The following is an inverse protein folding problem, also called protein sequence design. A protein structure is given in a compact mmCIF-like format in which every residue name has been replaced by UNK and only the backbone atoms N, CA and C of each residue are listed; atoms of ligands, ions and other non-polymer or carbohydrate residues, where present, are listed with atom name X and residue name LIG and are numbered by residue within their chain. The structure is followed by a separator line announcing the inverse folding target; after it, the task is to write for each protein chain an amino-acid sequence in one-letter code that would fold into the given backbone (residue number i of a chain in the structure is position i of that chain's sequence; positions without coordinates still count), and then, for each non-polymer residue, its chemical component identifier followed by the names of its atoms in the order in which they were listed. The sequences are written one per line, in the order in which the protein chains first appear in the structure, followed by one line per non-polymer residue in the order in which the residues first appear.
data_IF_355394262648
#
_entry.id   IF_355394262648
#
_cell.length_a   1.000
_cell.length_b   1.000
_cell.length_c   1.000
_cell.angle_alpha   90.00
_cell.angle_beta   90.00
_cell.angle_gamma   90.00
#
_symmetry.space_group_name_H-M   'P 1'
#
loop_
_entity.id
_entity.type
_entity.pdbx_description
1 polymer ?
#
# COMPACT_ATOMS: atom_id res chain seq x y z
N UNK A 1 -5.77 26.67 -12.13
CA UNK A 1 -4.93 25.66 -11.92
C UNK A 1 -4.81 24.66 -10.61
N UNK A 2 -5.21 23.51 -10.49
CA UNK A 2 -5.38 22.32 -9.54
C UNK A 2 -4.21 21.14 -10.37
N UNK A 3 -3.33 21.49 -10.03
CA UNK A 3 -2.22 20.46 -10.20
C UNK A 3 -1.28 20.12 -8.87
N UNK A 4 -1.50 18.78 -8.24
CA UNK A 4 -0.38 17.94 -7.85
C UNK A 4 -1.49 16.66 -7.35
N UNK A 5 -0.92 15.73 -8.18
CA UNK A 5 -1.43 14.30 -8.28
C UNK A 5 -2.53 13.56 -8.10
N UNK A 6 -3.41 13.24 -9.39
CA UNK A 6 -4.61 12.89 -9.35
C UNK A 6 -5.06 11.62 -8.01
N UNK A 7 -6.03 12.13 -7.32
CA UNK A 7 -6.84 11.58 -6.17
C UNK A 7 -6.80 9.75 -5.97
N UNK A 8 -5.52 9.56 -6.33
CA UNK A 8 -4.83 7.81 -6.30
C UNK A 8 -5.70 7.22 -5.18
N UNK A 9 -6.38 6.05 -5.52
CA UNK A 9 -6.89 5.58 -4.32
C UNK A 9 -6.19 3.69 -4.74
N UNK A 10 -5.67 3.05 -3.66
CA UNK A 10 -5.47 1.77 -3.71
C UNK A 10 -6.95 0.82 -3.55
N UNK A 11 -6.66 0.15 -5.06
CA UNK A 11 -8.41 -0.67 -5.32
C UNK A 11 -7.80 -2.00 -4.73
N UNK A 12 -6.15 -2.69 -4.88
CA UNK A 12 -6.17 -3.91 -4.57
C UNK A 12 -4.84 -3.88 -3.70
N UNK A 13 -4.65 -4.53 -2.60
CA UNK A 13 -3.14 -4.75 -1.32
C UNK A 13 -3.17 -6.22 -1.18
N UNK A 14 -2.11 -6.53 -1.33
CA UNK A 14 -1.66 -7.68 -1.09
C UNK A 14 -0.34 -7.47 -0.41
N UNK A 15 0.08 -7.90 0.85
CA UNK A 15 0.83 -8.19 1.72
C UNK A 15 1.19 -9.41 1.63
N UNK A 16 3.11 -9.07 1.13
CA UNK A 16 4.18 -10.06 0.78
C UNK A 16 5.04 -10.41 2.14
N UNK A 17 6.00 -11.63 1.68
CA UNK A 17 7.19 -11.68 3.24
C UNK A 17 7.71 -10.26 2.56
N UNK A 18 8.40 -10.19 3.73
CA UNK A 18 9.69 -9.24 3.91
C UNK A 18 9.15 -7.98 4.81
N UNK A 19 7.70 -7.76 4.56
CA UNK A 19 7.16 -6.53 4.76
C UNK A 19 7.19 -5.96 3.70
N UNK A 20 6.87 -5.96 2.53
CA UNK A 20 6.64 -5.90 1.46
C UNK A 20 4.80 -5.67 0.95
N UNK A 21 4.56 -4.81 0.20
CA UNK A 21 3.21 -5.13 -0.59
C UNK A 21 3.30 -4.57 -1.91
N UNK A 22 2.54 -5.45 -2.39
CA UNK A 22 2.03 -5.56 -4.03
C UNK A 22 0.87 -4.32 -3.95
N UNK A 23 0.66 -2.67 -4.29
CA UNK A 23 -0.52 -2.24 -4.09
C UNK A 23 -0.84 -2.37 -5.49
N UNK A 24 -2.21 -2.18 -5.71
CA UNK A 24 -3.05 -1.43 -7.04
C UNK A 24 -3.67 -0.30 -7.26
N UNK A 25 -3.42 0.57 -7.82
CA UNK A 25 -3.74 1.68 -7.68
C UNK A 25 -4.94 2.32 -8.62
N UNK A 26 -6.22 2.98 -8.34
CA UNK A 26 -7.09 3.39 -9.31
C UNK A 26 -6.76 3.82 -10.83
N UNK A 27 -5.25 4.06 -11.18
CA UNK A 27 -4.74 4.81 -12.35
C UNK A 27 -4.54 3.00 -13.13
N UNK A 28 -4.76 2.05 -12.40
CA UNK A 28 -3.96 0.83 -13.25
C UNK A 28 -2.49 0.78 -12.74
N UNK A 29 -1.82 1.20 -12.14
CA UNK A 29 -0.63 1.07 -12.22
C UNK A 29 -0.27 0.15 -10.89
N UNK A 30 0.50 -1.07 -10.63
CA UNK A 30 0.53 -1.38 -9.77
C UNK A 30 2.23 -1.16 -9.42
N UNK A 31 2.13 -1.36 -7.88
CA UNK A 31 3.22 -0.58 -7.52
C UNK A 31 4.05 -1.63 -6.14
N UNK A 32 5.34 -1.71 -5.99
CA UNK A 32 5.62 -2.61 -4.91
C UNK A 32 6.41 -1.61 -4.02
N UNK A 33 5.21 -1.36 -2.94
CA UNK A 33 5.93 -0.72 -1.26
C UNK A 33 6.38 -1.44 0.09
N UNK A 34 7.68 -0.76 0.14
CA UNK A 34 8.13 -1.05 1.41
C UNK A 34 7.71 -0.99 2.65
N UNK A 35 6.60 -1.58 3.60
CA UNK A 35 6.26 -1.03 4.71
C UNK A 35 7.65 -0.99 6.04
N UNK A 36 8.70 -1.50 5.82
CA UNK A 36 9.54 -1.04 6.66
C UNK A 36 9.43 0.29 6.70
N UNK A 37 9.13 0.97 5.48
CA UNK A 37 8.98 2.39 5.83
C UNK A 37 8.56 3.24 6.91
N UNK A 38 7.21 2.21 7.57
CA UNK A 38 6.12 2.60 8.40
C UNK A 38 6.68 2.65 10.00
N UNK A 39 7.93 3.06 10.09
CA UNK A 39 8.45 3.73 11.18
C UNK A 39 7.88 4.56 12.27
N UNK A 40 7.28 4.04 13.41
CA UNK A 40 6.57 4.98 14.08
C UNK A 40 5.88 4.34 15.09
N UNK A 41 5.31 4.85 16.74
CA UNK A 41 4.42 4.17 17.59
C UNK A 41 3.12 3.82 16.96
N UNK A 42 2.67 4.60 16.20
CA UNK A 42 1.20 4.13 15.59
C UNK A 42 1.63 2.92 14.71
N UNK A 43 2.64 2.46 13.86
CA UNK A 43 3.14 1.27 12.76
C UNK A 43 3.30 -0.10 14.05
N UNK A 44 4.10 0.30 14.84
CA UNK A 44 4.70 -0.57 16.07
C UNK A 44 3.93 -2.25 15.83
N UNK A 45 2.25 -2.11 15.65
CA UNK A 45 1.91 -3.43 15.91
C UNK A 45 1.85 -4.35 14.34
N UNK A 46 2.15 -3.34 13.44
CA UNK A 46 2.55 -3.90 12.05
C UNK A 46 3.96 -4.87 12.00
N UNK A 47 4.69 -4.66 13.14
CA UNK A 47 5.96 -5.87 12.99
C UNK A 47 5.69 -6.73 13.49
N UNK A 48 4.32 -7.72 13.54
CA UNK A 48 3.54 -8.84 13.56
C UNK A 48 3.05 -8.98 12.35
N UNK A 49 3.71 -10.19 11.65
CA UNK A 49 3.51 -10.34 10.52
C UNK A 49 1.91 -10.51 10.27
N UNK A 50 1.30 -11.25 11.31
CA UNK A 50 -0.22 -11.61 10.85
C UNK A 50 -0.67 -10.14 11.30
N UNK A 51 -0.63 -9.24 11.80
CA UNK A 51 -1.24 -8.14 11.83
C UNK A 51 -0.98 -7.60 10.57
N UNK A 52 -0.31 -7.75 9.95
CA UNK A 52 0.43 -7.10 8.42
C UNK A 52 -0.31 -7.66 7.53
N UNK A 53 -0.19 -8.63 7.46
CA UNK A 53 -1.13 -9.46 6.40
C UNK A 53 -2.63 -9.47 6.36
N UNK A 54 -2.69 -8.84 7.79
CA UNK A 54 -4.63 -8.98 7.98
C UNK A 54 -4.92 -7.43 7.18
N UNK A 55 -4.52 -6.73 6.09
CA UNK A 55 -4.79 -5.59 5.90
C UNK A 55 -6.13 -5.66 4.90
N UNK A 56 -6.68 -4.75 5.23
CA UNK A 56 -7.66 -4.13 4.35
C UNK A 56 -7.74 -2.46 3.87
N UNK A 57 -8.72 -2.91 2.63
CA UNK A 57 -9.08 -1.42 2.02
C UNK A 57 -10.26 -0.77 2.14
N UNK A 58 -10.12 0.67 3.19
CA UNK A 58 -11.48 1.25 2.90
C UNK A 58 -11.31 2.11 2.58
N UNK A 59 -12.41 2.92 1.50
CA UNK A 59 -12.51 4.09 1.22
C UNK A 59 -11.15 3.99 -0.15
N UNK A 60 -10.69 3.28 -0.20
CA UNK A 60 -9.60 3.44 -0.90
C UNK A 60 -7.90 3.58 -0.16
N UNK A 61 -8.32 4.06 0.84
CA UNK A 61 -7.24 3.60 2.13
C UNK A 61 -6.45 2.17 2.67
N UNK A 62 -5.29 1.97 2.64
CA UNK A 62 -4.77 0.71 3.31
C UNK A 62 -4.97 0.78 4.65
N UNK A 63 -5.86 0.25 5.51
CA UNK A 63 -5.68 0.11 6.90
C UNK A 63 -5.86 -1.26 7.51
N UNK A 64 -5.54 -1.35 8.84
CA UNK A 64 -4.96 -2.59 10.10
C UNK A 64 -5.68 -2.67 10.95
N UNK A 65 -6.05 -3.47 11.57
CA UNK A 65 -6.78 -3.06 13.18
C UNK A 65 -7.99 -2.43 13.26
N UNK A 66 -8.72 -3.16 12.41
CA UNK A 66 -9.59 -2.38 12.20
C UNK A 66 -10.27 -1.29 12.13
N UNK A 67 -9.43 -0.44 11.00
CA UNK A 67 -8.92 1.26 11.01
C UNK A 67 -8.17 1.57 11.51
N UNK A 68 -7.59 1.26 12.94
CA UNK A 68 -6.80 1.81 13.79
C UNK A 68 -5.92 2.51 13.56
N UNK A 69 -4.78 1.63 12.10
CA UNK A 69 -3.67 2.32 11.54
C UNK A 69 -4.06 2.35 9.95
N UNK A 70 -4.28 3.52 9.39
CA UNK A 70 -4.42 3.20 7.94
C UNK A 70 -3.22 4.00 8.15
N UNK A 71 -2.93 3.89 6.34
CA UNK A 71 -1.78 4.71 5.45
C UNK A 71 -2.10 4.86 3.87
N UNK A 72 -2.21 6.60 4.07
CA UNK A 72 -2.94 7.20 2.93
C UNK A 72 -2.08 6.56 1.21
N UNK A 73 -2.94 6.44 0.70
CA UNK A 73 -2.48 6.21 -0.65
C UNK A 73 -1.27 6.79 -1.13
N UNK A 74 -1.54 8.38 -1.27
CA UNK A 74 -0.63 9.20 -1.52
C UNK A 74 0.83 8.90 -1.49
N UNK A 75 0.66 8.72 0.19
CA UNK A 75 2.56 8.61 0.37
C UNK A 75 3.00 7.32 0.24
N UNK A 76 2.03 5.74 -0.47
CA UNK A 76 2.65 4.45 -0.40
C UNK A 76 2.97 4.69 -1.78
N UNK A 77 1.83 5.66 -2.61
CA UNK A 77 2.48 5.48 -4.11
C UNK A 77 3.85 6.41 -4.22
N UNK A 78 4.15 7.57 -3.46
CA UNK A 78 5.13 8.04 -3.65
C UNK A 78 6.62 7.67 -3.00
N UNK A 79 6.16 6.53 -2.41
CA UNK A 79 7.13 5.67 -1.78
C UNK A 79 7.25 4.19 -1.95
N UNK A 80 6.52 3.94 -3.42
CA UNK A 80 6.47 2.66 -3.92
C UNK A 80 7.52 2.47 -4.71
N UNK A 81 7.60 1.12 -5.71
CA UNK A 81 8.41 1.24 -6.59
C UNK A 81 7.60 0.45 -8.43
N UNK A 82 7.37 1.61 -9.35
CA UNK A 82 6.50 0.84 -9.87
C UNK A 82 6.68 -1.12 -10.27
N UNK A 83 5.73 -1.73 -10.25
CA UNK A 83 6.02 -3.13 -10.40
C UNK A 83 5.57 -3.37 -12.00
N UNK A 84 6.39 -3.60 -12.67
CA UNK A 84 6.37 -3.65 -13.85
C UNK A 84 5.45 -4.98 -13.86
N UNK A 85 4.00 -4.99 -14.46
CA UNK A 85 3.56 -5.99 -14.29
C UNK A 85 4.05 -7.26 -15.45
N UNK A 86 4.75 -7.95 -14.86
CA UNK A 86 4.82 -9.07 -16.37
C UNK A 86 3.63 -9.08 -17.14
N UNK A 87 3.50 -8.26 -18.05
CA UNK A 87 2.69 -8.91 -19.55
C UNK A 87 3.69 -10.16 -19.82
N UNK A 88 2.43 -11.19 -19.57
CA UNK A 88 3.01 -12.50 -20.21
C UNK A 88 3.55 -12.71 -21.13
N UNK A 89 5.33 -12.76 -21.38
CA UNK A 89 5.76 -13.07 -22.42
C UNK A 89 5.19 -14.15 -23.14
N UNK A 90 3.97 -14.03 -23.96
CA UNK A 90 3.55 -15.04 -24.91
C UNK A 90 3.87 -14.56 -26.22
#
# INVERSE_FOLDING_TARGET
MFNASENVQVIAAKALDDMMMLLTFSNGEQRLFDASLLNGPAFAPLTDEKIFKDCKIVDGVVTWMDEDIDCAPEYMYEHSYAYPSLKSAI
#
